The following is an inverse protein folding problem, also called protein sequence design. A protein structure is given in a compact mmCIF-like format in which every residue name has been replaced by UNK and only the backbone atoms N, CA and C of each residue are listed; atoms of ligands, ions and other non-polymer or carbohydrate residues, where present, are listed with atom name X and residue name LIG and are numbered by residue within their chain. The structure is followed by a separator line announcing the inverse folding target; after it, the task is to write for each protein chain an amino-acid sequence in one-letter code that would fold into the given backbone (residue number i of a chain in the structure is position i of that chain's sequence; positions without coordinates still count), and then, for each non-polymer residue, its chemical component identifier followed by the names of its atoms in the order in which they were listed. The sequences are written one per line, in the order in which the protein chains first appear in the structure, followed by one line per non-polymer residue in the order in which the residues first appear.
data_IF_532981570110
#
_entry.id   IF_532981570110
#
_cell.length_a   1.000
_cell.length_b   1.000
_cell.length_c   1.000
_cell.angle_alpha   90.00
_cell.angle_beta   90.00
_cell.angle_gamma   90.00
#
_symmetry.space_group_name_H-M   'P 1'
#
loop_
_entity.id
_entity.type
_entity.pdbx_description
1 polymer ?
#
# COMPACT_ATOMS: atom_id res chain seq x y z
N UNK A 1 28.54 -7.08 -12.94
CA UNK A 1 27.63 -6.39 -13.00
C UNK A 1 26.89 -5.83 -13.97
N UNK A 2 25.76 -6.84 -13.57
CA UNK A 2 24.81 -6.49 -14.99
C UNK A 2 23.93 -5.18 -14.47
N UNK A 3 23.68 -4.19 -14.97
CA UNK A 3 22.45 -3.47 -14.93
C UNK A 3 20.92 -3.99 -15.34
N UNK A 4 20.28 -4.49 -14.30
CA UNK A 4 18.81 -4.58 -14.45
C UNK A 4 18.85 -3.58 -14.46
N UNK A 5 17.79 -2.93 -16.05
CA UNK A 5 17.02 -2.31 -16.37
C UNK A 5 15.85 -2.10 -15.48
N UNK A 6 16.07 -1.75 -14.45
CA UNK A 6 14.67 -1.40 -13.65
C UNK A 6 13.51 -0.64 -14.81
N UNK A 7 12.75 -1.99 -14.85
CA UNK A 7 11.39 -1.47 -15.54
C UNK A 7 10.64 0.12 -15.03
N UNK A 8 10.86 0.83 -15.96
CA UNK A 8 9.89 2.33 -16.02
C UNK A 8 8.24 2.32 -15.60
N UNK A 9 7.63 2.84 -14.18
CA UNK A 9 6.38 2.61 -13.75
C UNK A 9 5.67 4.09 -15.11
N UNK A 10 4.44 3.93 -15.24
CA UNK A 10 3.92 4.57 -16.55
C UNK A 10 3.29 5.45 -15.04
N UNK A 11 3.69 7.17 -15.35
CA UNK A 11 2.71 8.34 -14.22
C UNK A 11 1.98 9.19 -15.35
N UNK A 12 0.65 9.11 -15.02
CA UNK A 12 -0.12 10.46 -15.17
C UNK A 12 0.70 11.28 -14.98
N UNK A 13 0.69 12.44 -14.84
CA UNK A 13 0.89 13.56 -14.92
C UNK A 13 0.05 14.87 -14.05
N UNK A 14 -0.88 14.90 -14.49
CA UNK A 14 -2.11 15.59 -14.28
C UNK A 14 -2.32 14.76 -12.72
N UNK A 15 -3.09 13.74 -12.44
CA UNK A 15 -2.90 12.92 -10.78
C UNK A 15 -1.55 12.91 -10.32
N UNK A 16 -0.46 13.32 -10.97
CA UNK A 16 0.58 13.37 -9.71
C UNK A 16 0.48 14.68 -9.63
N UNK A 17 0.39 15.37 -10.42
CA UNK A 17 0.31 17.69 -9.96
C UNK A 17 -0.44 17.77 -9.58
N UNK A 18 -1.79 17.00 -9.44
CA UNK A 18 -3.05 17.20 -8.36
C UNK A 18 -2.69 16.67 -7.15
N UNK A 19 -2.17 15.67 -6.67
CA UNK A 19 -1.74 14.77 -5.19
C UNK A 19 -0.64 15.53 -4.86
N UNK A 20 0.55 16.32 -5.67
CA UNK A 20 1.86 17.03 -4.84
C UNK A 20 0.75 18.54 -4.35
N UNK A 21 0.18 19.21 -5.20
CA UNK A 21 -0.86 20.27 -4.89
C UNK A 21 -2.13 20.17 -3.68
N UNK A 22 -2.55 19.48 -3.70
CA UNK A 22 -2.95 19.09 -2.69
C UNK A 22 -2.85 18.68 -1.21
N UNK A 23 -1.25 18.33 -1.23
CA UNK A 23 -0.07 18.25 -0.30
C UNK A 23 0.61 19.23 0.57
N UNK A 24 0.24 20.85 -0.74
CA UNK A 24 1.04 21.97 -0.57
C UNK A 24 2.57 22.11 -0.93
N UNK A 25 2.51 20.84 -1.96
CA UNK A 25 4.06 21.09 -2.82
C UNK A 25 3.64 21.30 -4.04
N UNK A 26 5.33 21.49 -5.16
CA UNK A 26 5.58 21.45 -5.85
C UNK A 26 6.64 21.07 -6.42
N UNK A 27 6.93 21.05 -7.78
CA UNK A 27 7.80 19.96 -8.11
C UNK A 27 9.44 20.39 -8.02
N UNK A 28 9.03 21.82 -8.15
CA UNK A 28 10.24 22.82 -7.42
C UNK A 28 10.56 22.54 -6.45
N UNK A 29 10.13 22.47 -5.19
CA UNK A 29 9.88 22.03 -3.84
C UNK A 29 10.46 20.81 -3.50
N UNK A 30 9.70 19.54 -3.93
CA UNK A 30 10.18 18.33 -4.00
C UNK A 30 11.28 18.58 -4.39
N UNK A 31 11.79 19.15 -5.64
CA UNK A 31 13.39 18.81 -5.72
C UNK A 31 14.54 19.60 -5.10
N UNK A 32 14.31 19.96 -3.76
CA UNK A 32 14.85 20.16 -2.76
C UNK A 32 14.82 19.60 -1.63
N UNK A 33 14.31 18.48 -1.51
CA UNK A 33 14.26 17.85 -0.39
C UNK A 33 14.96 16.54 0.10
N UNK A 34 15.54 16.32 0.51
CA UNK A 34 17.24 15.39 0.89
C UNK A 34 16.80 14.43 0.39
N UNK A 35 15.33 13.64 0.45
CA UNK A 35 14.98 12.28 0.99
C UNK A 35 14.80 11.77 -0.53
N UNK A 36 14.42 12.41 -1.35
CA UNK A 36 13.83 12.45 -2.87
C UNK A 36 15.23 12.45 -3.37
N UNK A 37 16.23 12.78 -3.19
CA UNK A 37 17.89 12.45 -3.88
C UNK A 37 17.33 13.05 -5.59
N UNK A 38 16.37 13.65 -5.96
CA UNK A 38 16.43 13.70 -7.54
C UNK A 38 16.15 15.63 -7.20
N UNK A 39 16.56 16.22 -8.57
CA UNK A 39 16.27 17.89 -8.60
C UNK A 39 15.06 18.03 -9.23
N UNK A 40 14.55 18.80 -8.99
CA UNK A 40 13.07 19.43 -9.82
C UNK A 40 12.84 19.26 -11.09
N UNK A 41 13.75 19.18 -11.62
CA UNK A 41 14.29 19.65 -13.15
C UNK A 41 14.34 17.95 -13.56
N UNK A 42 14.84 17.04 -12.77
CA UNK A 42 14.41 15.38 -13.17
C UNK A 42 12.90 14.92 -13.06
N UNK A 43 12.76 15.45 -12.04
CA UNK A 43 11.47 15.20 -11.91
C UNK A 43 10.48 15.65 -13.21
N UNK A 44 10.41 16.60 -13.15
CA UNK A 44 9.67 17.80 -14.68
C UNK A 44 9.86 16.78 -15.82
N UNK A 45 11.03 16.44 -15.90
CA UNK A 45 11.63 15.45 -17.27
C UNK A 45 10.77 13.76 -17.21
N UNK A 46 10.83 13.37 -15.89
CA UNK A 46 9.96 12.20 -16.15
C UNK A 46 8.58 12.53 -15.94
N UNK A 47 7.68 13.61 -15.34
CA UNK A 47 6.75 13.63 -15.58
C UNK A 47 6.07 14.13 -17.40
N UNK A 48 7.19 14.71 -18.03
CA UNK A 48 6.74 14.96 -19.79
C UNK A 48 7.34 13.72 -20.41
N UNK A 49 8.01 12.32 -19.98
CA UNK A 49 7.79 11.55 -20.38
C UNK A 49 6.98 10.50 -19.73
N UNK A 50 6.06 10.93 -19.27
CA UNK A 50 5.26 9.81 -18.96
C UNK A 50 5.74 8.39 -18.28
N UNK A 51 6.85 8.45 -17.22
CA UNK A 51 7.87 7.50 -17.38
C UNK A 51 8.38 7.86 -16.52
N UNK A 52 8.44 6.89 -14.42
CA UNK A 52 9.45 7.23 -13.71
C UNK A 52 10.03 6.16 -12.87
N UNK A 53 11.12 6.47 -12.61
CA UNK A 53 11.85 5.00 -11.90
C UNK A 53 11.18 4.70 -10.52
N UNK A 54 10.72 3.40 -10.02
CA UNK A 54 9.97 2.95 -9.09
C UNK A 54 10.50 3.48 -8.13
N UNK A 55 11.60 3.41 -7.45
CA UNK A 55 12.23 3.95 -6.33
C UNK A 55 12.01 5.41 -6.65
N UNK A 56 12.23 6.15 -7.22
CA UNK A 56 12.20 7.53 -7.50
C UNK A 56 10.36 7.58 -6.88
N UNK A 57 9.89 7.13 -7.33
CA UNK A 57 7.88 7.87 -7.27
C UNK A 57 7.90 6.70 -5.76
N UNK A 58 8.55 5.76 -5.04
CA UNK A 58 8.63 4.91 -3.71
C UNK A 58 9.14 6.55 -2.54
N UNK A 59 10.40 6.83 -3.18
CA UNK A 59 10.94 8.02 -2.19
C UNK A 59 9.94 9.31 -2.58
N UNK A 60 9.07 9.57 -3.28
CA UNK A 60 8.26 10.72 -3.30
C UNK A 60 7.05 10.44 -2.51
N UNK A 61 6.48 9.02 -2.90
CA UNK A 61 5.65 8.69 -2.49
C UNK A 61 5.54 8.25 -0.74
N UNK A 62 6.69 8.05 -0.01
CA UNK A 62 6.81 8.08 1.57
C UNK A 62 6.69 9.58 1.88
N UNK A 63 7.83 10.11 1.27
CA UNK A 63 8.00 11.71 1.84
C UNK A 63 6.62 12.49 1.72
N UNK A 64 5.67 12.65 0.69
CA UNK A 64 4.27 13.00 0.80
C UNK A 64 3.28 12.17 1.77
N UNK A 65 3.29 11.19 2.36
CA UNK A 65 2.65 9.81 3.19
C UNK A 65 1.25 10.05 1.49
N UNK A 66 1.55 8.79 0.46
CA UNK A 66 0.85 8.82 -0.24
C UNK A 66 1.30 7.43 -1.07
N UNK A 67 0.40 6.52 -0.85
CA UNK A 67 0.65 5.49 -1.81
C UNK A 67 1.70 5.97 -3.23
N UNK A 68 2.92 5.02 -3.83
CA UNK A 68 3.21 5.22 -5.09
C UNK A 68 2.38 5.09 -5.79
N UNK A 69 1.38 3.59 -5.92
CA UNK A 69 0.97 3.50 -6.78
C UNK A 69 -0.23 4.32 -7.01
N UNK A 70 -1.00 5.03 -6.10
CA UNK A 70 -2.00 6.19 -6.37
C UNK A 70 -1.15 7.48 -7.09
N UNK A 71 0.04 7.65 -7.19
CA UNK A 71 0.79 8.71 -7.08
C UNK A 71 1.41 8.61 -8.75
N UNK A 72 1.21 7.74 -9.25
CA UNK A 72 1.42 6.80 -10.58
C UNK A 72 0.23 7.69 -11.41
N UNK A 73 -0.94 7.17 -10.92
CA UNK A 73 -2.29 7.54 -11.53
C UNK A 73 -2.69 6.08 -11.90
N UNK A 74 -2.27 4.82 -11.58
CA UNK A 74 -3.01 3.97 -11.71
C UNK A 74 -4.52 3.49 -11.35
N UNK A 75 -4.79 3.99 -10.15
CA UNK A 75 -6.55 4.18 -9.79
C UNK A 75 -7.11 4.92 -11.00
N UNK A 76 -6.90 5.86 -11.42
CA UNK A 76 -7.30 6.76 -12.61
C UNK A 76 -7.72 6.20 -13.31
N UNK A 77 -6.52 5.21 -14.34
CA UNK A 77 -6.85 4.78 -15.37
C UNK A 77 -7.66 3.48 -15.03
N UNK A 78 -7.37 2.73 -14.17
CA UNK A 78 -8.40 1.50 -13.96
C UNK A 78 -9.84 1.81 -13.32
N UNK A 79 -10.06 3.20 -12.88
CA UNK A 79 -11.05 3.93 -12.97
C UNK A 79 -12.01 3.93 -14.88
N UNK A 80 -11.02 4.72 -15.30
CA UNK A 80 -11.85 4.60 -16.82
C UNK A 80 -11.77 3.71 -17.53
N UNK A 81 -10.98 2.34 -17.37
CA UNK A 81 -11.25 1.18 -17.57
C UNK A 81 -12.81 0.62 -17.71
N UNK A 82 -13.13 0.92 -16.39
CA UNK A 82 -14.37 0.25 -15.78
C UNK A 82 -15.38 1.47 -15.50
N UNK A 83 -15.10 2.82 -15.77
CA UNK A 83 -16.27 3.43 -15.51
C UNK A 83 -17.73 3.38 -16.11
N UNK A 84 -17.93 2.75 -17.54
CA UNK A 84 -18.86 2.42 -18.13
C UNK A 84 -19.53 1.39 -17.62
N UNK A 85 -19.06 0.60 -16.98
CA UNK A 85 -19.95 -0.85 -16.32
C UNK A 85 -20.35 -0.35 -14.95
N UNK A 86 -19.80 1.30 -14.08
CA UNK A 86 -20.40 1.48 -12.98
C UNK A 86 -21.84 2.13 -12.45
N UNK A 87 -22.83 1.43 -12.04
CA UNK A 87 -23.74 1.93 -12.00
C UNK A 87 -23.91 4.21 -10.99
N UNK A 88 -22.79 4.23 -10.52
CA UNK A 88 -22.33 5.44 -10.22
C UNK A 88 -20.90 5.54 -10.49
N UNK A 89 -20.46 5.91 -11.47
CA UNK A 89 -18.90 6.51 -11.37
C UNK A 89 -18.72 7.67 -11.37
N UNK A 90 -19.46 8.52 -10.51
CA UNK A 90 -19.15 10.05 -10.14
C UNK A 90 -18.26 9.71 -8.73
N UNK A 91 -19.54 9.08 -7.61
CA UNK A 91 -19.46 8.75 -6.32
C UNK A 91 -18.18 7.31 -6.47
N UNK A 92 -17.71 6.65 -7.16
CA UNK A 92 -16.77 5.45 -6.91
C UNK A 92 -15.59 6.55 -7.53
N UNK A 93 -15.32 7.34 -7.92
CA UNK A 93 -14.08 8.41 -8.78
C UNK A 93 -14.03 8.80 -7.44
N UNK A 94 -14.89 9.85 -6.78
CA UNK A 94 -14.84 10.62 -5.14
C UNK A 94 -14.02 9.71 -4.28
N UNK A 95 -14.95 8.17 -4.31
CA UNK A 95 -13.75 7.04 -3.19
C UNK A 95 -12.94 6.66 -3.65
N UNK A 96 -12.36 6.82 -4.73
CA UNK A 96 -11.17 5.95 -5.25
C UNK A 96 -10.12 7.27 -5.46
N UNK A 97 -10.42 8.68 -5.34
CA UNK A 97 -9.25 9.54 -5.29
C UNK A 97 -8.97 10.47 -4.73
N UNK A 98 -9.39 10.12 -3.71
CA UNK A 98 -9.24 11.05 -2.52
C UNK A 98 -7.92 11.00 -1.65
N UNK A 99 -6.82 11.63 -1.92
CA UNK A 99 -5.40 11.21 -1.38
C UNK A 99 -5.02 10.99 -0.15
N UNK A 100 -6.08 11.44 1.03
CA UNK A 100 -6.09 10.95 2.43
C UNK A 100 -6.65 9.39 2.35
N UNK A 101 -7.13 9.03 1.46
CA UNK A 101 -7.17 7.45 1.95
C UNK A 101 -6.17 6.48 1.17
N UNK A 102 -5.33 6.81 0.34
CA UNK A 102 -4.10 6.40 0.42
C UNK A 102 -3.02 6.88 0.42
N UNK A 103 -2.69 6.44 2.22
CA UNK A 103 -1.42 7.13 2.77
C UNK A 103 -0.32 5.75 2.61
N UNK A 104 0.95 6.27 2.86
CA UNK A 104 1.69 5.79 2.16
C UNK A 104 1.90 3.93 3.08
N UNK A 105 1.60 4.57 4.66
CA UNK A 105 1.57 3.21 5.18
C UNK A 105 0.72 1.86 4.88
N UNK A 106 -0.31 2.73 3.79
CA UNK A 106 -1.12 1.26 3.24
C UNK A 106 -0.17 0.42 2.04
N UNK A 107 0.90 1.49 1.24
CA UNK A 107 1.58 0.72 0.54
C UNK A 107 2.57 -0.37 1.23
N UNK A 108 3.26 -0.09 1.96
CA UNK A 108 4.15 -0.34 3.69
C UNK A 108 3.16 -2.12 3.74
N UNK A 109 2.02 -1.80 4.39
CA UNK A 109 1.29 -3.02 4.83
C UNK A 109 0.79 -3.78 3.45
N UNK A 110 0.49 -3.39 2.26
CA UNK A 110 0.19 -4.26 1.04
C UNK A 110 1.12 -4.98 0.56
N UNK A 111 2.48 -4.60 0.95
CA UNK A 111 3.88 -5.67 0.41
C UNK A 111 3.88 -6.53 1.36
N UNK A 112 3.22 -6.47 2.56
CA UNK A 112 3.68 -7.39 3.58
C UNK A 112 3.52 -8.75 3.11
N UNK A 113 3.83 -9.97 2.82
CA UNK A 113 3.70 -11.20 2.41
C UNK A 113 3.24 -11.87 3.74
N UNK A 114 1.91 -11.82 4.18
CA UNK A 114 1.36 -12.60 4.73
C UNK A 114 1.47 -14.28 5.13
N UNK A 115 1.51 -14.84 4.15
CA UNK A 115 1.72 -15.58 3.92
C UNK A 115 3.19 -16.65 4.29
N UNK A 116 4.00 -15.59 3.67
CA UNK A 116 5.12 -16.11 4.45
C UNK A 116 5.50 -15.66 5.49
N UNK A 117 4.90 -14.38 6.37
CA UNK A 117 4.70 -14.24 7.74
C UNK A 117 4.09 -14.98 8.55
N UNK A 118 3.20 -15.61 7.81
CA UNK A 118 2.84 -16.77 8.79
C UNK A 118 2.81 -18.63 9.42
N UNK A 119 4.18 -18.63 7.92
CA UNK A 119 4.41 -19.66 7.69
C UNK A 119 5.92 -19.28 8.44
N UNK A 120 6.37 -18.48 8.46
CA UNK A 120 7.82 -18.02 9.91
C UNK A 120 7.33 -17.98 11.01
N UNK A 121 6.04 -17.41 11.31
CA UNK A 121 5.82 -17.61 12.99
C UNK A 121 5.06 -19.44 13.15
N UNK A 122 4.85 -20.03 12.25
CA UNK A 122 4.64 -21.59 12.92
C UNK A 122 6.50 -22.10 12.50
N UNK A 123 7.16 -21.82 11.73
CA UNK A 123 8.59 -22.66 11.98
C UNK A 123 8.89 -21.71 12.94
N UNK A 124 9.02 -21.01 13.62
CA UNK A 124 9.56 -20.01 15.25
C UNK A 124 8.82 -21.37 16.19
N UNK A 125 7.84 -21.64 15.80
CA UNK A 125 6.96 -22.71 17.24
C UNK A 125 7.50 -24.45 16.20
N UNK A 126 8.23 -24.24 15.63
CA UNK A 126 8.47 -25.57 15.44
C UNK A 126 7.31 -26.44 14.73
N UNK A 127 6.64 -25.76 14.34
CA UNK A 127 5.55 -26.38 12.88
C UNK A 127 5.80 -25.84 11.53
N UNK A 128 6.11 -27.16 10.98
CA UNK A 128 6.56 -26.78 9.26
C UNK A 128 4.81 -26.96 8.58
N UNK A 129 4.99 -26.27 7.39
CA UNK A 129 4.39 -26.01 6.56
C UNK A 129 3.58 -27.24 5.95
N UNK A 130 3.96 -28.37 5.95
CA UNK A 130 3.57 -29.51 5.52
C UNK A 130 2.83 -29.86 6.18
N UNK A 131 2.58 -29.96 7.90
CA UNK A 131 1.73 -30.03 9.10
C UNK A 131 0.64 -28.87 9.01
N UNK A 132 0.32 -27.62 8.79
CA UNK A 132 -0.39 -26.89 8.83
C UNK A 132 -0.87 -27.26 7.54
N UNK A 133 -0.51 -27.71 6.42
CA UNK A 133 -1.34 -28.14 5.33
C UNK A 133 -2.08 -29.33 5.29
N UNK A 134 -1.91 -30.08 6.55
CA UNK A 134 -2.13 -31.05 6.46
C UNK A 134 -3.26 -31.33 7.77
N UNK A 135 -4.01 -29.87 7.80
CA UNK A 135 -4.87 -29.43 8.80
C UNK A 135 -6.25 -29.45 7.90
N UNK A 136 -7.45 -29.48 8.42
CA UNK A 136 -8.28 -29.53 7.70
C UNK A 136 -8.54 -27.65 7.28
N UNK A 137 -8.95 -27.38 5.95
CA UNK A 137 -9.38 -25.91 5.55
C UNK A 137 -10.27 -25.20 6.37
N UNK A 138 -11.28 -25.72 7.69
CA UNK A 138 -12.10 -24.46 8.32
C UNK A 138 -10.53 -24.22 9.87
N UNK A 139 -10.13 -25.49 10.02
CA UNK A 139 -9.16 -25.47 11.27
C UNK A 139 -8.01 -24.86 10.54
N UNK A 140 -7.63 -24.43 9.68
CA UNK A 140 -6.28 -23.77 8.71
C UNK A 140 -6.73 -21.91 9.27
N UNK A 141 -7.86 -21.87 8.62
CA UNK A 141 -8.66 -20.67 8.83
C UNK A 141 -9.40 -20.32 10.53
N UNK A 142 -9.00 -20.72 11.30
CA UNK A 142 -9.46 -20.96 12.48
C UNK A 142 -8.19 -20.54 12.89
N UNK A 143 -7.56 -21.16 12.86
CA UNK A 143 -5.59 -20.83 13.61
C UNK A 143 -5.39 -19.81 13.28
N UNK A 144 -5.60 -19.24 11.76
CA UNK A 144 -5.20 -17.63 11.09
C UNK A 144 -5.77 -16.76 12.20
N UNK A 145 -7.20 -16.98 12.39
CA UNK A 145 -7.58 -15.53 13.22
C UNK A 145 -7.47 -15.51 14.15
N UNK A 146 -7.36 -17.16 15.13
CA UNK A 146 -6.87 -17.16 16.74
C UNK A 146 -5.60 -16.00 17.12
N UNK A 147 -4.51 -16.83 16.15
CA UNK A 147 -2.97 -15.73 16.27
C UNK A 147 -3.41 -14.20 15.97
N UNK A 148 -4.05 -13.91 14.88
CA UNK A 148 -4.46 -12.43 14.52
C UNK A 148 -5.15 -11.80 16.01
N UNK A 149 -6.03 -12.34 16.36
CA UNK A 149 -6.87 -12.02 17.15
C UNK A 149 -6.08 -11.79 18.93
N UNK A 150 -5.13 -12.88 18.74
CA UNK A 150 -4.09 -12.41 19.70
C UNK A 150 -2.83 -11.96 20.37
N UNK A 151 -2.73 -11.86 18.64
CA UNK A 151 -1.51 -10.84 18.62
C UNK A 151 -1.68 -9.37 18.52
N UNK A 152 -3.36 -8.92 17.93
CA UNK A 152 -3.85 -7.66 17.97
C UNK A 152 -3.74 -7.21 19.52
N UNK A 153 -4.76 -8.33 20.37
CA UNK A 153 -4.80 -8.11 21.85
C UNK A 153 -3.22 -7.84 22.54
N UNK A 154 -2.52 -8.54 22.26
CA UNK A 154 -1.04 -8.17 22.72
C UNK A 154 -1.04 -6.72 22.14
N UNK A 155 -0.81 -6.38 20.86
CA UNK A 155 -0.06 -5.07 20.57
C UNK A 155 -0.95 -3.93 21.18
N UNK A 156 -2.37 -4.00 21.46
CA UNK A 156 -3.24 -3.17 21.86
C UNK A 156 -2.82 -2.84 23.21
N UNK A 157 -1.51 -3.87 24.55
CA UNK A 157 -1.49 -3.35 25.68
C UNK A 157 -0.52 -2.40 25.41
N UNK A 158 0.26 -2.13 24.81
CA UNK A 158 1.16 -1.17 24.59
C UNK A 158 1.10 -0.54 23.40
N UNK A 159 -0.10 -0.25 22.86
CA UNK A 159 0.01 1.01 22.35
C UNK A 159 -1.24 1.41 22.00
N UNK A 160 -1.31 2.88 22.17
CA UNK A 160 -2.95 3.05 22.64
C UNK A 160 -2.91 4.16 21.17
N UNK A 161 -2.12 4.29 19.91
CA UNK A 161 -2.21 5.25 18.86
C UNK A 161 -1.69 4.68 17.67
N UNK A 162 -2.33 4.30 16.73
CA UNK A 162 -2.32 4.09 15.03
C UNK A 162 -0.72 4.81 14.65
N UNK A 163 -0.14 4.14 13.53
CA UNK A 163 0.71 5.12 13.10
C UNK A 163 0.20 6.48 12.26
N UNK A 164 -0.71 6.75 12.03
CA UNK A 164 -1.23 7.99 12.34
C UNK A 164 -1.57 8.68 12.68
N UNK A 165 -1.52 8.53 14.36
CA UNK A 165 -1.83 8.81 15.51
C UNK A 165 -3.33 9.13 15.85
N UNK A 166 -4.01 8.08 15.19
CA UNK A 166 -5.41 7.93 15.34
C UNK A 166 -5.78 6.91 16.79
N UNK A 167 -6.45 7.34 17.87
CA UNK A 167 -6.62 6.18 18.61
C UNK A 167 -6.86 4.71 18.33
N UNK A 168 -6.31 3.68 18.86
CA UNK A 168 -6.32 2.59 17.89
C UNK A 168 -7.82 2.00 18.30
N UNK A 169 -8.58 2.18 19.10
CA UNK A 169 -10.00 1.98 19.56
C UNK A 169 -11.19 1.89 18.08
N UNK A 170 -10.88 2.46 17.00
CA UNK A 170 -11.13 1.78 15.90
C UNK A 170 -10.59 0.82 15.33
N UNK A 171 -9.76 0.15 15.45
CA UNK A 171 -9.23 -1.23 15.25
C UNK A 171 -10.00 -1.95 14.89
N UNK A 172 -11.26 -2.47 14.38
CA UNK A 172 -11.80 -3.24 13.59
C UNK A 172 -13.16 -2.78 12.93
N UNK A 173 -11.83 -1.97 11.78
CA UNK A 173 -12.72 -1.30 10.36
C UNK A 173 -12.27 -2.76 9.77
N UNK A 174 -13.64 -3.30 9.58
CA UNK A 174 -13.52 -5.04 8.49
C UNK A 174 -12.44 -4.97 7.87
N UNK A 175 -11.65 -3.83 7.09
CA UNK A 175 -10.49 -3.99 6.31
C UNK A 175 -9.23 -4.71 7.06
N UNK A 176 -8.38 -4.13 8.19
CA UNK A 176 -8.08 -4.95 8.96
C UNK A 176 -8.07 -6.37 9.23
N UNK A 177 -8.94 -7.40 9.30
CA UNK A 177 -9.27 -8.25 9.75
C UNK A 177 -9.39 -8.75 8.30
N UNK A 178 -9.50 -8.38 7.15
CA UNK A 178 -10.30 -8.53 5.98
C UNK A 178 -8.76 -8.30 4.78
N UNK A 179 -7.81 -7.78 5.43
CA UNK A 179 -6.14 -7.96 4.94
C UNK A 179 -5.42 -9.27 6.13
N UNK A 180 -5.71 -9.26 7.03
CA UNK A 180 -5.50 -10.39 7.65
C UNK A 180 -6.18 -11.62 7.36
N UNK A 181 -7.04 -11.48 6.43
CA UNK A 181 -8.13 -12.97 5.87
C UNK A 181 -8.16 -12.94 4.43
N UNK A 182 -7.04 -12.22 3.89
CA UNK A 182 -7.15 -11.53 2.57
C UNK A 182 -6.31 -13.18 1.79
N UNK A 183 -7.57 -14.09 1.46
CA UNK A 183 -6.57 -15.78 0.99
C UNK A 183 -5.41 -15.92 1.37
N UNK A 184 -4.58 -15.93 2.39
CA UNK A 184 -3.68 -16.08 2.96
C UNK A 184 -2.65 -17.21 2.07
N UNK A 185 -3.64 -18.34 1.64
CA UNK A 185 -3.62 -19.21 0.55
C UNK A 185 -4.58 -19.14 -0.24
N UNK A 186 -4.30 -18.74 -1.37
CA UNK A 186 -5.65 -19.59 -2.42
C UNK A 186 -5.10 -20.46 -2.71
N UNK A 187 -5.88 -21.63 -2.56
CA UNK A 187 -5.59 -23.03 -3.41
C UNK A 187 -5.51 -22.86 -4.95
#
# INVERSE_FOLDING_TARGET
MANKKTEKVQISRDCFLRIIREKGYTVESLGKVPEIDRSGKTIQRCLTSGEMHPDLLDRIGRFLDVDPTYLSGEYDRRFEEMKDSLKSPELTYYLWTKTDRFPYSKHETENIDYAEYLLNTLLINNISKEQFLALDPRKRRSLQFDIGVALHTVIKQYFDVDSRGLETDMGMTADGLTLLMGDWIKE
#
